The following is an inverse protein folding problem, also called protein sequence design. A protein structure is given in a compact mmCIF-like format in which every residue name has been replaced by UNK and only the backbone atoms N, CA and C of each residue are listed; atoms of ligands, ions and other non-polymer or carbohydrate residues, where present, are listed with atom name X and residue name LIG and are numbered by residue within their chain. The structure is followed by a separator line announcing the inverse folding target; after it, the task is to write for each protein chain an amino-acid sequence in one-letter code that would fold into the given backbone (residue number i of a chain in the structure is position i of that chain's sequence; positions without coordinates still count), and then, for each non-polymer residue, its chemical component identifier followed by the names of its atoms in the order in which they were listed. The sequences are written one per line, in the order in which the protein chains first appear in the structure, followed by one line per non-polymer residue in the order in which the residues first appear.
data_IF_286579575057
#
_entry.id   IF_286579575057
#
_cell.length_a   1.000
_cell.length_b   1.000
_cell.length_c   1.000
_cell.angle_alpha   90.00
_cell.angle_beta   90.00
_cell.angle_gamma   90.00
#
_symmetry.space_group_name_H-M   'P 1'
#
loop_
_entity.id
_entity.type
_entity.pdbx_description
1 polymer ?
#
# COMPACT_ATOMS: atom_id res chain seq x y z
N UNK A 1 28.88 3.01 -5.04
CA UNK A 1 27.88 4.38 -4.68
C UNK A 1 27.78 4.67 -3.81
N UNK A 2 28.06 6.08 -3.63
CA UNK A 2 27.79 6.34 -2.30
C UNK A 2 26.47 6.83 -1.75
N UNK A 3 26.10 6.06 -0.45
CA UNK A 3 24.58 5.88 -0.13
C UNK A 3 24.50 6.23 1.57
N UNK A 4 23.11 7.01 2.38
CA UNK A 4 23.15 7.03 3.55
C UNK A 4 22.29 6.37 3.81
N UNK A 5 21.92 6.10 5.11
CA UNK A 5 20.64 5.68 5.88
C UNK A 5 20.47 6.36 6.90
N UNK A 6 19.33 7.41 6.91
CA UNK A 6 18.93 7.99 8.37
C UNK A 6 17.28 7.32 8.85
N UNK A 7 18.34 7.15 10.52
CA UNK A 7 17.67 6.01 11.54
C UNK A 7 16.28 7.18 12.12
N UNK A 8 15.21 7.17 12.67
CA UNK A 8 14.63 7.98 13.53
C UNK A 8 14.67 8.90 13.20
N UNK A 9 13.47 9.52 12.37
CA UNK A 9 12.49 10.33 11.23
C UNK A 9 11.47 10.69 11.31
N UNK A 10 11.17 11.78 11.04
CA UNK A 10 9.11 11.90 11.80
C UNK A 10 8.69 11.01 10.55
N UNK A 11 7.66 10.50 10.82
CA UNK A 11 6.46 9.26 10.16
C UNK A 11 6.39 10.07 8.83
N UNK A 12 6.50 11.84 8.55
CA UNK A 12 6.29 12.44 7.33
C UNK A 12 6.98 11.79 6.42
N UNK A 13 8.58 12.25 6.95
CA UNK A 13 9.63 11.55 6.23
C UNK A 13 9.50 10.30 5.67
N UNK A 14 9.09 9.17 6.61
CA UNK A 14 8.99 8.15 6.49
C UNK A 14 7.86 7.35 5.13
N UNK A 15 6.67 8.23 5.30
CA UNK A 15 5.81 7.99 4.47
C UNK A 15 6.68 8.65 2.73
N UNK A 16 6.88 10.03 2.88
CA UNK A 16 7.14 10.54 1.69
C UNK A 16 8.09 9.50 0.94
N UNK A 17 9.11 8.66 1.83
CA UNK A 17 10.12 7.87 1.21
C UNK A 17 9.66 6.35 1.18
N UNK A 18 8.15 6.58 1.18
CA UNK A 18 7.62 5.45 0.48
C UNK A 18 6.86 5.47 -0.51
N UNK A 19 6.70 6.56 -1.38
CA UNK A 19 5.90 7.46 -1.90
C UNK A 19 6.20 6.81 -3.96
N UNK A 20 5.39 6.02 -4.08
CA UNK A 20 5.43 5.92 -5.46
C UNK A 20 5.33 6.80 -6.86
N UNK A 21 6.32 7.19 -7.21
CA UNK A 21 6.13 8.43 -8.29
C UNK A 21 7.04 7.91 -9.20
N UNK A 22 7.28 9.18 -10.17
CA UNK A 22 8.30 9.06 -11.53
C UNK A 22 9.85 8.98 -11.08
N UNK A 23 10.49 8.83 -12.10
CA UNK A 23 12.00 9.03 -11.89
C UNK A 23 12.64 10.27 -11.61
N UNK A 24 11.56 11.33 -12.37
CA UNK A 24 11.82 12.69 -12.04
C UNK A 24 10.92 13.37 -11.02
N UNK A 25 10.03 12.61 -10.29
CA UNK A 25 10.04 13.06 -9.00
C UNK A 25 10.88 13.25 -8.17
N UNK A 26 11.00 13.92 -6.42
CA UNK A 26 11.89 13.54 -5.79
C UNK A 26 11.15 13.67 -4.60
N UNK A 27 11.16 12.57 -3.91
CA UNK A 27 10.51 12.35 -3.05
C UNK A 27 10.25 13.42 -1.56
N UNK A 28 11.88 14.03 -1.60
CA UNK A 28 11.61 15.19 -0.53
C UNK A 28 10.29 16.52 -0.98
N UNK A 29 10.23 16.35 -2.17
CA UNK A 29 8.96 17.79 -2.33
C UNK A 29 7.81 17.07 -1.27
N UNK A 30 8.00 15.74 -1.45
CA UNK A 30 6.18 15.47 -1.09
C UNK A 30 6.79 14.98 0.49
N UNK A 31 7.41 15.09 1.09
CA UNK A 31 8.22 14.80 2.33
C UNK A 31 7.66 16.48 2.98
N UNK A 32 8.23 17.37 2.44
CA UNK A 32 8.12 18.90 2.47
C UNK A 32 6.59 19.02 2.30
N UNK A 33 6.00 18.26 1.80
CA UNK A 33 4.22 19.18 1.63
C UNK A 33 3.37 18.27 2.68
N UNK A 34 4.30 17.11 2.83
CA UNK A 34 3.45 16.11 4.36
C UNK A 34 3.65 17.12 5.52
N UNK A 35 4.79 17.83 5.68
CA UNK A 35 5.33 18.31 6.73
C UNK A 35 4.73 19.81 7.04
N UNK A 36 4.41 20.27 5.68
CA UNK A 36 3.48 21.81 5.67
C UNK A 36 4.46 22.80 5.48
N UNK A 37 6.05 22.61 5.74
CA UNK A 37 7.35 23.28 5.35
C UNK A 37 8.52 22.52 4.95
N UNK A 38 9.61 23.43 4.07
CA UNK A 38 10.30 22.56 3.31
C UNK A 38 11.43 22.20 4.48
N UNK A 39 11.73 20.66 3.66
CA UNK A 39 12.26 19.54 4.43
C UNK A 39 14.05 20.10 4.56
N UNK A 40 14.47 20.69 6.12
CA UNK A 40 15.86 20.79 6.04
C UNK A 40 16.92 19.22 6.04
N UNK A 41 17.68 19.38 5.11
CA UNK A 41 18.79 18.88 4.93
C UNK A 41 20.36 19.10 5.38
N UNK A 42 21.09 18.11 5.27
CA UNK A 42 21.85 18.66 6.10
C UNK A 42 23.19 17.55 4.98
N UNK A 43 24.78 17.71 4.62
CA UNK A 43 25.14 17.26 3.63
C UNK A 43 26.17 16.34 4.53
N UNK A 44 25.97 15.19 4.10
CA UNK A 44 27.00 14.00 4.67
C UNK A 44 28.25 14.27 4.96
N UNK A 45 28.94 14.29 6.00
CA UNK A 45 30.23 14.15 6.22
C UNK A 45 31.61 13.65 5.13
N UNK A 46 31.31 12.54 4.72
CA UNK A 46 31.87 11.44 3.49
C UNK A 46 31.67 11.27 2.24
N UNK A 47 30.30 12.64 1.74
CA UNK A 47 29.84 12.55 0.35
C UNK A 47 28.96 13.36 0.29
N UNK A 48 28.55 13.79 -0.58
CA UNK A 48 27.74 14.58 -1.18
C UNK A 48 26.33 14.45 -1.22
N UNK A 49 25.76 13.41 -0.54
CA UNK A 49 24.53 12.61 -0.36
C UNK A 49 24.14 13.85 0.98
N UNK A 50 22.85 14.12 0.09
CA UNK A 50 22.01 15.44 1.57
C UNK A 50 20.99 14.23 2.38
N UNK A 51 21.04 14.58 3.59
CA UNK A 51 20.14 14.06 4.85
C UNK A 51 19.15 15.05 5.71
N UNK A 52 18.39 14.00 6.18
CA UNK A 52 17.39 15.51 6.56
C UNK A 52 18.25 15.54 8.39
N UNK A 53 18.54 17.13 8.33
CA UNK A 53 19.34 17.57 9.34
C UNK A 53 18.53 17.14 10.77
N UNK A 54 17.41 16.53 11.02
CA UNK A 54 16.99 16.10 12.21
C UNK A 54 16.92 14.89 12.64
N UNK A 55 17.45 13.81 12.28
CA UNK A 55 17.23 12.69 12.07
C UNK A 55 17.97 12.12 13.58
N UNK A 56 17.70 11.14 14.11
CA UNK A 56 18.56 10.83 15.25
C UNK A 56 19.87 9.93 15.15
N UNK A 57 19.77 9.18 14.20
CA UNK A 57 21.23 8.50 13.32
C UNK A 57 21.47 8.81 11.91
N UNK A 58 22.61 9.01 11.19
CA UNK A 58 22.83 8.87 10.17
C UNK A 58 24.03 7.73 9.77
N UNK A 59 23.90 6.37 8.92
CA UNK A 59 24.87 5.60 8.47
C UNK A 59 25.21 6.37 7.01
N UNK A 60 26.76 6.90 6.96
CA UNK A 60 27.23 7.33 5.73
C UNK A 60 27.97 5.92 4.83
N UNK A 61 27.41 5.22 3.77
CA UNK A 61 27.91 4.28 3.10
C UNK A 61 28.57 4.20 1.49
N UNK A 62 28.80 3.14 1.14
CA UNK A 62 28.92 3.11 -0.36
C UNK A 62 28.77 1.60 -0.39
N UNK A 63 27.69 1.41 -1.66
CA UNK A 63 27.44 0.18 -2.10
C UNK A 63 28.70 -0.41 -2.74
N UNK A 64 29.33 -1.00 -2.55
CA UNK A 64 30.62 -2.10 -3.24
C UNK A 64 29.50 -2.42 -4.68
N UNK A 65 30.74 -2.04 -5.86
CA UNK A 65 30.39 -2.60 -7.38
C UNK A 65 30.73 -4.44 -7.38
N UNK A 66 30.22 -4.80 -8.12
CA UNK A 66 30.14 -6.54 -8.20
C UNK A 66 30.67 -6.87 -6.66
N UNK A 67 30.54 -6.77 -5.47
CA UNK A 67 30.65 -7.57 -4.44
C UNK A 67 29.28 -7.80 -3.90
N UNK A 68 28.71 -9.20 -3.74
CA UNK A 68 27.78 -9.98 -3.16
C UNK A 68 28.39 -10.86 -1.99
N UNK A 69 27.29 -10.76 -1.28
CA UNK A 69 27.33 -11.58 0.23
C UNK A 69 26.07 -12.41 0.08
N UNK A 70 25.65 -13.43 0.73
CA UNK A 70 24.67 -14.05 1.01
C UNK A 70 24.13 -13.43 2.33
N UNK A 71 22.80 -13.16 1.91
CA UNK A 71 21.83 -12.01 2.62
C UNK A 71 20.54 -13.20 3.09
N UNK A 72 20.71 -12.79 4.63
CA UNK A 72 19.33 -13.66 4.70
C UNK A 72 19.08 -15.33 4.95
N UNK A 73 18.71 -16.42 5.72
CA UNK A 73 16.99 -15.85 5.69
C UNK A 73 16.49 -14.82 6.60
N UNK A 74 15.61 -14.23 5.82
CA UNK A 74 14.23 -12.93 6.87
C UNK A 74 13.34 -13.04 6.18
N UNK A 75 12.65 -12.65 7.65
CA UNK A 75 10.84 -12.58 7.81
C UNK A 75 10.24 -11.01 7.06
N UNK A 76 9.54 -12.03 5.54
CA UNK A 76 8.90 -10.60 4.87
C UNK A 76 7.57 -10.21 5.34
N UNK A 77 7.37 -8.96 4.37
CA UNK A 77 5.82 -8.32 4.87
C UNK A 77 4.89 -9.35 4.14
N UNK A 78 4.90 -10.37 3.66
CA UNK A 78 3.85 -11.42 3.71
C UNK A 78 3.60 -12.57 4.81
N UNK A 79 4.27 -12.11 5.34
CA UNK A 79 4.03 -13.47 6.92
C UNK A 79 5.15 -14.57 6.48
N UNK A 80 5.92 -14.63 5.41
CA UNK A 80 6.84 -15.63 5.14
C UNK A 80 8.37 -15.28 4.85
N UNK A 81 9.21 -16.18 5.83
CA UNK A 81 11.24 -16.12 5.58
C UNK A 81 11.21 -16.65 3.95
N UNK A 82 11.83 -15.83 3.68
CA UNK A 82 12.48 -15.96 2.46
C UNK A 82 13.78 -16.47 2.89
N UNK A 83 14.20 -17.53 1.86
CA UNK A 83 16.11 -17.95 1.35
C UNK A 83 16.88 -17.18 1.55
N UNK A 84 17.68 -17.57 1.58
CA UNK A 84 19.12 -16.62 1.35
C UNK A 84 19.44 -16.39 -0.38
N UNK A 85 19.60 -14.99 -0.49
CA UNK A 85 19.73 -14.93 -1.62
C UNK A 85 21.64 -14.00 -2.05
N UNK A 86 22.23 -13.66 -3.08
CA UNK A 86 23.23 -13.19 -3.13
C UNK A 86 23.02 -11.61 -3.58
N UNK A 87 23.42 -10.73 -2.65
CA UNK A 87 22.78 -9.56 -2.69
C UNK A 87 23.95 -8.49 -2.25
N UNK A 88 24.15 -7.28 -2.57
CA UNK A 88 24.84 -5.96 -2.71
C UNK A 88 25.26 -5.90 -1.54
N UNK A 89 26.57 -5.58 -1.44
CA UNK A 89 27.44 -5.07 0.07
C UNK A 89 27.82 -3.52 0.17
N UNK A 90 27.18 -3.64 1.61
CA UNK A 90 27.21 -2.19 1.70
C UNK A 90 28.51 -1.75 2.84
N UNK A 91 29.43 -0.99 2.23
CA UNK A 91 30.59 -0.74 3.06
C UNK A 91 30.55 0.69 3.95
N UNK A 92 29.94 0.56 5.87
CA UNK A 92 29.78 2.00 6.47
C UNK A 92 31.15 2.27 6.65
N UNK A 93 31.02 3.62 6.39
CA UNK A 93 32.51 4.72 6.43
C UNK A 93 31.96 6.03 7.05
N UNK A 94 30.93 6.13 7.76
CA UNK A 94 30.93 7.04 8.99
C UNK A 94 29.37 7.08 9.70
N UNK A 95 29.26 7.11 10.79
CA UNK A 95 28.13 7.26 11.75
C UNK A 95 28.14 8.16 12.82
N UNK A 96 27.44 9.03 11.86
CA UNK A 96 26.85 10.41 12.61
C UNK A 96 25.21 10.49 13.30
N UNK A 97 25.23 11.29 14.99
CA UNK A 97 23.83 10.47 15.82
C UNK A 97 23.83 12.11 16.78
N UNK A 98 22.76 12.24 16.83
CA UNK A 98 22.22 13.35 17.85
C UNK A 98 23.01 12.40 19.34
N UNK A 99 23.01 13.79 20.58
CA UNK A 99 23.60 13.03 21.51
C UNK A 99 21.78 12.52 22.08
N UNK A 100 22.45 11.71 22.72
CA UNK A 100 20.99 10.36 23.56
C UNK A 100 20.17 9.62 22.50
N UNK A 101 20.70 9.72 21.26
CA UNK A 101 19.67 9.50 19.85
C UNK A 101 19.15 8.02 20.06
N UNK A 102 17.63 7.94 19.79
CA UNK A 102 17.15 6.74 19.74
C UNK A 102 16.87 5.99 18.37
N UNK A 103 17.48 4.85 18.72
CA UNK A 103 17.42 3.79 17.72
C UNK A 103 15.65 3.57 17.22
N UNK A 104 15.54 3.57 16.07
CA UNK A 104 14.05 3.25 15.53
C UNK A 104 14.09 1.93 14.47
N UNK A 105 13.36 1.01 15.46
CA UNK A 105 13.41 0.03 14.89
C UNK A 105 11.80 -0.36 14.15
N UNK A 106 11.43 -1.00 12.88
CA UNK A 106 10.11 -1.48 12.15
C UNK A 106 9.82 -2.90 12.49
N UNK A 107 9.13 -3.75 13.08
CA UNK A 107 8.97 -4.85 13.14
C UNK A 107 8.47 -5.50 11.67
N UNK A 108 8.95 -6.21 11.22
CA UNK A 108 8.56 -6.77 9.61
C UNK A 108 6.84 -7.26 9.75
N UNK A 109 5.79 -7.50 9.08
CA UNK A 109 4.60 -7.65 8.65
C UNK A 109 3.76 -7.11 10.21
N UNK A 110 4.23 -5.86 11.27
CA UNK A 110 3.82 -5.11 11.73
C UNK A 110 2.80 -4.28 11.90
N UNK A 111 1.83 -3.64 11.87
CA UNK A 111 0.76 -3.28 11.59
C UNK A 111 1.61 -1.81 11.41
N UNK A 112 2.91 -1.63 12.22
CA UNK A 112 3.13 -0.06 12.20
C UNK A 112 3.96 -0.33 10.10
N UNK A 113 4.74 -1.33 10.53
CA UNK A 113 5.25 -1.64 8.95
C UNK A 113 4.30 -1.53 7.68
N UNK A 114 3.36 -2.09 7.57
CA UNK A 114 2.32 -2.31 7.10
C UNK A 114 1.43 -1.17 6.78
N UNK A 115 1.17 -0.20 7.84
CA UNK A 115 0.52 1.01 7.38
C UNK A 115 0.88 2.02 6.52
N UNK A 116 2.36 2.00 7.51
CA UNK A 116 3.69 3.19 6.32
C UNK A 116 3.62 3.05 4.98
N UNK A 117 3.58 1.19 4.79
CA UNK A 117 3.89 1.01 2.89
C UNK A 117 2.19 1.31 2.53
N UNK A 118 1.00 1.30 3.12
CA UNK A 118 -0.02 0.82 2.54
C UNK A 118 -0.67 2.06 2.20
N UNK A 119 -0.56 3.01 2.93
CA UNK A 119 -0.91 4.93 2.79
C UNK A 119 -0.87 5.44 1.45
N UNK A 120 0.53 5.49 1.33
CA UNK A 120 1.10 5.67 0.12
C UNK A 120 0.41 5.14 -1.04
N UNK A 121 0.53 3.82 -1.54
CA UNK A 121 0.41 3.00 -2.30
C UNK A 121 -1.36 3.14 -2.09
N UNK A 122 -2.12 3.01 -1.40
CA UNK A 122 -3.45 3.78 -1.60
C UNK A 122 -3.82 5.07 -2.37
N UNK A 123 -3.06 5.95 -1.61
CA UNK A 123 -3.14 7.20 -2.39
C UNK A 123 -2.91 6.94 -3.87
N UNK A 124 -1.62 6.23 -4.22
CA UNK A 124 -1.92 5.82 -5.41
C UNK A 124 -2.47 4.72 -6.43
N UNK A 125 -3.04 4.28 -6.05
CA UNK A 125 -4.30 3.53 -6.58
C UNK A 125 -5.24 4.41 -6.81
N UNK A 126 -5.85 5.45 -5.84
CA UNK A 126 -6.99 5.64 -5.80
C UNK A 126 -7.00 7.03 -7.04
N UNK A 127 -5.56 7.72 -7.17
CA UNK A 127 -5.11 8.53 -8.29
C UNK A 127 -5.14 7.49 -9.48
N UNK A 128 -4.99 6.50 -9.66
CA UNK A 128 -5.34 5.39 -10.74
C UNK A 128 -6.06 4.97 -11.59
N UNK A 129 -7.57 4.66 -10.55
CA UNK A 129 -8.74 4.62 -10.54
C UNK A 129 -9.29 5.47 -11.21
N UNK A 130 -9.16 6.99 -10.21
CA UNK A 130 -9.77 8.17 -10.27
C UNK A 130 -10.20 8.47 -11.59
N UNK A 131 -8.61 8.55 -12.41
CA UNK A 131 -8.36 8.98 -13.69
C UNK A 131 -9.91 7.81 -15.07
N UNK A 132 -10.49 7.18 -14.89
CA UNK A 132 -10.92 6.22 -15.11
C UNK A 132 -12.42 6.27 -14.93
N UNK A 133 -12.20 6.22 -13.22
CA UNK A 133 -13.55 6.38 -12.64
C UNK A 133 -13.79 7.26 -11.66
N UNK A 134 -13.85 8.30 -12.34
CA UNK A 134 -13.85 9.65 -11.11
C UNK A 134 -15.02 9.95 -9.97
N UNK A 135 -15.91 8.46 -10.26
CA UNK A 135 -16.51 8.62 -8.98
C UNK A 135 -16.46 7.45 -7.71
N UNK A 136 -15.00 7.01 -8.11
CA UNK A 136 -14.06 6.43 -7.05
C UNK A 136 -14.55 6.94 -5.73
N UNK A 137 -15.04 6.41 -4.29
CA UNK A 137 -15.19 6.62 -3.33
C UNK A 137 -13.88 6.32 -2.14
N UNK A 138 -13.53 5.20 -1.94
CA UNK A 138 -12.56 5.09 -1.17
C UNK A 138 -11.45 3.73 -2.14
N UNK A 139 -10.30 3.61 -1.40
CA UNK A 139 -9.48 2.59 -1.97
C UNK A 139 -8.80 1.62 -1.00
N UNK A 140 -7.95 0.63 -0.68
CA UNK A 140 -7.94 0.57 0.82
C UNK A 140 -6.91 -1.03 0.45
N UNK A 141 -6.11 -1.26 0.80
CA UNK A 141 -4.95 -2.37 1.13
C UNK A 141 -4.69 -3.89 1.99
N UNK A 142 -5.97 -3.98 2.55
CA UNK A 142 -6.14 -4.72 3.93
C UNK A 142 -5.30 -5.44 4.08
N UNK A 143 -4.31 -5.67 3.30
CA UNK A 143 -2.85 -6.88 3.03
C UNK A 143 -2.63 -7.38 2.31
N UNK A 144 -1.21 -7.90 2.16
CA UNK A 144 -0.35 -8.20 0.78
C UNK A 144 -1.17 -8.51 -0.32
N UNK A 145 -0.72 -7.70 -1.17
CA UNK A 145 -1.20 -8.63 -3.04
C UNK A 145 -2.93 -7.92 -2.91
N UNK A 146 -3.33 -7.56 -2.01
CA UNK A 146 -4.66 -7.30 -1.69
C UNK A 146 -5.25 -5.97 -2.30
N UNK A 147 -6.25 -5.34 -3.22
CA UNK A 147 -6.95 -3.98 -3.43
C UNK A 147 -8.33 -4.40 -3.27
N UNK A 148 -9.20 -3.56 -2.31
CA UNK A 148 -10.32 -3.05 -2.07
C UNK A 148 -10.69 -1.91 -2.87
N UNK A 149 -11.84 -1.50 -3.78
CA UNK A 149 -12.09 -0.28 -3.86
C UNK A 149 -14.00 -0.13 -4.38
N UNK A 150 -14.02 1.09 -3.65
CA UNK A 150 -15.32 1.71 -3.74
C UNK A 150 -15.95 2.37 -4.85
N UNK A 151 -16.72 2.34 -5.82
CA UNK A 151 -17.41 3.46 -6.53
C UNK A 151 -18.70 3.20 -6.56
N UNK A 152 -19.28 5.00 -7.06
CA UNK A 152 -20.42 5.24 -7.37
C UNK A 152 -20.54 4.56 -8.93
N UNK A 153 -20.81 3.27 -9.21
CA UNK A 153 -21.16 2.91 -10.30
C UNK A 153 -22.11 3.88 -11.25
N UNK A 154 -21.90 3.91 -12.22
CA UNK A 154 -22.47 5.38 -13.63
C UNK A 154 -23.16 4.28 -14.63
N UNK A 155 -22.06 3.61 -15.12
CA UNK A 155 -22.56 2.67 -16.23
C UNK A 155 -21.98 1.15 -16.32
N UNK A 156 -22.54 0.41 -16.42
CA UNK A 156 -22.32 -1.15 -16.78
C UNK A 156 -21.26 -1.21 -16.96
N UNK A 157 -20.11 -2.10 -16.32
CA UNK A 157 -18.91 -2.32 -16.63
C UNK A 157 -17.41 -1.40 -15.87
N UNK A 158 -18.09 -0.59 -15.48
CA UNK A 158 -16.66 0.49 -14.87
C UNK A 158 -16.15 0.08 -13.77
N UNK A 159 -16.74 -1.04 -13.47
CA UNK A 159 -16.01 -1.89 -12.24
C UNK A 159 -14.98 -2.64 -12.69
N UNK A 160 -15.08 -3.85 -14.58
CA UNK A 160 -14.03 -4.09 -15.03
C UNK A 160 -12.89 -3.41 -15.26
N UNK A 161 -13.11 -1.86 -15.66
CA UNK A 161 -12.18 -0.85 -15.76
C UNK A 161 -11.83 -0.38 -14.92
N UNK A 162 -12.10 -0.35 -13.67
CA UNK A 162 -11.49 0.07 -12.43
C UNK A 162 -10.57 -1.29 -12.04
N UNK A 163 -10.80 -2.76 -11.85
CA UNK A 163 -9.63 -3.53 -11.78
C UNK A 163 -8.94 -3.61 -12.73
N UNK A 164 -9.41 -3.35 -14.43
CA UNK A 164 -7.87 -3.58 -14.78
C UNK A 164 -6.79 -2.20 -14.92
N UNK A 165 -7.29 -1.06 -13.86
CA UNK A 165 -6.75 -0.24 -13.36
C UNK A 165 -6.05 -0.01 -12.71
N UNK A 166 -6.17 -1.51 -11.44
CA UNK A 166 -5.25 -1.06 -10.14
C UNK A 166 -4.45 -2.53 -10.60
N UNK A 167 -4.83 -3.41 -11.24
CA UNK A 167 -3.92 -4.36 -11.50
C UNK A 167 -2.85 -3.54 -12.57
N UNK A 168 -2.89 -2.69 -12.94
CA UNK A 168 -1.86 -2.14 -14.18
C UNK A 168 -0.86 -1.32 -13.30
N UNK A 169 -1.57 -0.24 -12.32
CA UNK A 169 -1.17 1.10 -11.78
C UNK A 169 -0.50 0.12 -10.57
N UNK A 170 -0.34 -0.95 -9.88
CA UNK A 170 0.60 -1.54 -9.13
C UNK A 170 1.17 -3.18 -9.81
N UNK A 171 2.42 -2.99 -9.58
CA UNK A 171 3.76 -4.41 -10.56
C UNK A 171 2.86 -5.68 -9.90
N UNK A 172 2.57 -5.50 -8.27
CA UNK A 172 2.57 -6.79 -7.46
C UNK A 172 1.05 -7.23 -7.22
N UNK A 173 0.16 -6.26 -7.27
CA UNK A 173 -0.97 -5.89 -7.01
C UNK A 173 -1.80 -7.46 -7.92
N UNK A 174 -2.26 -8.55 -7.00
CA UNK A 174 -2.70 -9.84 -7.05
C UNK A 174 -4.39 -9.88 -7.38
N UNK A 175 -5.07 -9.38 -6.31
CA UNK A 175 -6.30 -9.36 -6.06
C UNK A 175 -6.68 -7.85 -5.96
N UNK A 176 -7.95 -7.42 -7.02
CA UNK A 176 -8.70 -6.50 -6.35
C UNK A 176 -10.24 -6.61 -6.57
N UNK A 177 -10.86 -6.36 -5.12
CA UNK A 177 -12.24 -6.49 -4.83
C UNK A 177 -12.88 -5.21 -5.39
N UNK A 178 -14.16 -4.89 -5.87
CA UNK A 178 -14.73 -3.73 -6.72
C UNK A 178 -16.35 -3.51 -5.95
N UNK A 179 -16.63 -2.73 -5.39
CA UNK A 179 -17.88 -2.77 -4.75
C UNK A 179 -18.43 -1.49 -4.79
N UNK A 180 -19.59 -1.38 -4.51
CA UNK A 180 -20.59 -0.18 -4.62
C UNK A 180 -20.30 1.00 -3.10
N UNK A 181 -20.57 2.40 -3.45
CA UNK A 181 -20.36 2.96 -2.01
C UNK A 181 -21.27 3.14 -0.95
N UNK A 182 -22.32 1.93 -1.42
CA UNK A 182 -22.90 1.95 -0.21
C UNK A 182 -22.16 0.70 0.75
N UNK A 183 -20.83 0.11 0.77
CA UNK A 183 -20.08 -0.91 1.04
C UNK A 183 -18.69 -0.17 1.76
N UNK A 184 -18.63 -0.51 2.94
CA UNK A 184 -17.55 0.11 3.56
C UNK A 184 -16.37 -1.10 2.98
N UNK A 185 -15.55 -0.40 2.46
CA UNK A 185 -13.97 -1.22 2.20
C UNK A 185 -12.61 -1.04 3.88
N UNK A 186 -13.37 -0.76 4.50
CA UNK A 186 -12.24 -0.82 5.56
C UNK A 186 -13.41 -1.55 6.41
N UNK A 187 -14.19 -2.50 6.99
CA UNK A 187 -15.28 -3.51 7.36
C UNK A 187 -15.00 -4.63 6.38
N UNK A 188 -14.45 -5.48 6.52
CA UNK A 188 -14.07 -6.86 5.75
C UNK A 188 -15.27 -7.70 5.92
N UNK A 189 -16.21 -7.57 7.06
CA UNK A 189 -17.70 -7.96 7.16
C UNK A 189 -18.77 -7.60 6.00
N UNK A 190 -18.63 -6.29 5.87
CA UNK A 190 -18.80 -5.49 4.73
C UNK A 190 -18.88 -6.32 3.29
N UNK A 191 -17.19 -6.09 3.38
CA UNK A 191 -16.38 -7.11 1.76
C UNK A 191 -16.65 -8.29 1.32
N UNK A 192 -17.04 -9.15 2.51
CA UNK A 192 -17.57 -10.84 2.56
C UNK A 192 -18.70 -10.54 2.04
N UNK A 193 -19.90 -9.68 2.17
CA UNK A 193 -20.93 -9.66 2.58
C UNK A 193 -21.48 -9.40 0.90
N UNK A 194 -20.39 -8.31 0.58
CA UNK A 194 -20.79 -7.84 -0.78
C UNK A 194 -20.07 -8.89 -1.78
N UNK A 195 -19.12 -9.62 -1.45
CA UNK A 195 -18.66 -10.77 -2.56
C UNK A 195 -20.03 -11.86 -2.33
N UNK A 196 -20.33 -12.31 -1.33
CA UNK A 196 -21.01 -13.42 -1.45
C UNK A 196 -22.44 -13.05 -1.86
N UNK A 197 -23.14 -12.11 -1.79
CA UNK A 197 -24.66 -11.52 -2.52
C UNK A 197 -24.72 -10.86 -3.93
N UNK A 198 -23.15 -10.35 -4.30
CA UNK A 198 -23.43 -9.62 -5.55
C UNK A 198 -22.66 -9.93 -6.58
N UNK A 199 -21.32 -10.97 -6.32
CA UNK A 199 -20.68 -11.56 -7.38
C UNK A 199 -21.51 -13.21 -7.61
N UNK A 200 -21.59 -13.18 -8.55
CA UNK A 200 -21.84 -14.35 -9.70
C UNK A 200 -20.48 -15.20 -10.47
N UNK A 201 -19.63 -15.87 -9.77
CA UNK A 201 -18.09 -16.35 -9.98
C UNK A 201 -17.96 -16.44 -11.44
N UNK A 202 -18.78 -17.29 -12.22
CA UNK A 202 -19.23 -17.42 -13.45
C UNK A 202 -18.99 -16.25 -14.19
N UNK A 203 -19.49 -14.76 -14.02
CA UNK A 203 -19.12 -13.46 -14.93
C UNK A 203 -18.70 -12.52 -14.24
N UNK A 204 -18.61 -12.49 -12.89
CA UNK A 204 -17.95 -11.52 -12.06
C UNK A 204 -16.49 -11.65 -11.99
N UNK A 205 -16.02 -13.02 -11.99
CA UNK A 205 -14.48 -12.66 -11.54
C UNK A 205 -13.62 -12.50 -13.41
N UNK A 206 -12.60 -11.83 -13.19
CA UNK A 206 -11.93 -11.61 -14.28
C UNK A 206 -10.54 -12.21 -14.09
N UNK A 207 -9.90 -13.32 -14.83
CA UNK A 207 -8.39 -13.86 -14.35
C UNK A 207 -7.71 -12.90 -15.85
N UNK A 208 -6.46 -12.52 -15.16
CA UNK A 208 -5.19 -12.39 -16.30
C UNK A 208 -4.17 -12.99 -15.37
N UNK A 209 -3.73 -14.10 -16.48
CA UNK A 209 -2.61 -14.88 -16.58
C UNK A 209 -1.57 -14.57 -17.06
N UNK A 210 -0.04 -15.23 -16.26
CA UNK A 210 0.89 -14.93 -16.51
C UNK A 210 1.23 -13.24 -16.83
N UNK A 211 1.25 -12.50 -15.66
CA UNK A 211 1.27 -11.50 -15.52
C UNK A 211 2.22 -11.59 -14.85
N UNK A 212 3.48 -10.16 -14.37
CA UNK A 212 4.57 -10.05 -13.35
C UNK A 212 4.10 -10.19 -12.09
N UNK A 213 4.34 -11.14 -10.67
CA UNK A 213 4.18 -10.87 -9.70
C UNK A 213 5.38 -10.21 -8.78
N UNK A 214 5.49 -10.75 -7.25
CA UNK A 214 6.53 -10.99 -6.67
C UNK A 214 6.70 -11.66 -6.28
N UNK A 215 8.31 -11.50 -6.25
CA UNK A 215 9.15 -12.65 -6.14
C UNK A 215 9.43 -13.19 -4.26
N UNK A 216 8.70 -12.64 -3.54
CA UNK A 216 8.42 -12.56 -2.14
C UNK A 216 6.74 -13.38 -2.12
N UNK A 217 6.31 -13.33 -3.41
CA UNK A 217 4.70 -14.40 -2.85
C UNK A 217 5.51 -15.57 -3.00
N UNK A 218 5.00 -16.47 -1.73
CA UNK A 218 5.51 -18.06 -2.10
C UNK A 218 4.50 -19.04 -3.39
N UNK A 219 3.35 -18.58 -3.38
CA UNK A 219 3.19 -19.26 -4.31
C UNK A 219 2.73 -18.72 -5.60
N UNK A 220 3.94 -17.55 -6.06
CA UNK A 220 4.40 -17.83 -7.38
C UNK A 220 5.48 -18.59 -7.92
N UNK A 221 5.16 -19.17 -9.47
CA UNK A 221 5.94 -20.02 -10.09
C UNK A 221 7.32 -19.22 -9.52
N UNK A 222 8.21 -20.62 -10.30
CA UNK A 222 10.03 -20.15 -10.14
C UNK A 222 10.13 -18.80 -11.39
N UNK A 223 9.30 -19.24 -12.57
CA UNK A 223 9.51 -17.93 -13.69
C UNK A 223 9.49 -16.50 -13.20
N UNK A 224 8.39 -16.43 -11.95
CA UNK A 224 8.46 -15.26 -11.66
C UNK A 224 6.51 -14.58 -12.07
N UNK A 225 5.97 -15.35 -12.81
CA UNK A 225 4.62 -15.06 -13.42
C UNK A 225 3.55 -15.20 -12.15
N UNK A 226 2.55 -14.74 -12.24
CA UNK A 226 1.64 -15.21 -11.65
C UNK A 226 0.27 -14.99 -12.19
N UNK A 227 -0.68 -15.20 -11.61
CA UNK A 227 -2.49 -14.80 -12.25
C UNK A 227 -2.78 -14.01 -11.24
N UNK A 228 -3.01 -12.94 -11.81
CA UNK A 228 -3.77 -11.73 -11.45
C UNK A 228 -5.19 -11.97 -11.76
N UNK A 229 -6.17 -11.33 -10.48
CA UNK A 229 -7.61 -11.53 -10.26
C UNK A 229 -8.62 -10.47 -10.15
N UNK A 230 -9.70 -10.36 -10.45
CA UNK A 230 -10.56 -9.13 -10.22
C UNK A 230 -11.89 -9.76 -9.36
N UNK A 231 -12.47 -9.07 -9.01
CA UNK A 231 -14.34 -9.27 -8.53
C UNK A 231 -14.60 -8.33 -8.59
N UNK A 232 -15.58 -8.04 -9.12
CA UNK A 232 -16.82 -7.27 -9.62
C UNK A 232 -17.92 -7.66 -8.35
N UNK A 233 -18.30 -6.97 -7.30
CA UNK A 233 -18.79 -7.19 -5.97
C UNK A 233 -20.20 -5.90 -6.32
N UNK A 234 -20.49 -5.41 -7.23
CA UNK A 234 -20.94 -4.36 -7.71
C UNK A 234 -22.33 -4.50 -7.48
N UNK A 235 -23.77 -4.38 -7.69
CA UNK A 235 -25.47 -4.81 -7.39
C UNK A 235 -25.44 -4.81 -8.94
N UNK A 236 -26.10 -5.10 -9.23
CA UNK A 236 -26.42 -5.60 -10.94
C UNK A 236 -27.76 -5.57 -11.30
N UNK A 237 -28.40 -5.21 -12.32
CA UNK A 237 -27.58 -4.03 -13.14
C UNK A 237 -27.31 -2.81 -12.57
N UNK A 238 -27.54 -2.34 -12.04
CA UNK A 238 -27.37 -0.95 -10.60
C UNK A 238 -27.83 -0.93 -9.41
N UNK A 239 -26.91 -0.50 -8.38
CA UNK A 239 -27.51 -0.26 -7.01
C UNK A 239 -28.70 -0.01 -6.67
N UNK A 240 -29.32 0.89 -7.34
CA UNK A 240 -30.51 1.57 -7.29
C UNK A 240 -31.49 0.82 -7.64
N UNK A 241 -31.74 -0.18 -8.55
CA UNK A 241 -32.58 -0.44 -8.93
C UNK A 241 -32.43 -2.88 -8.31
N UNK A 242 -31.00 -2.61 -7.63
CA UNK A 242 -30.83 -3.80 -6.67
C UNK A 242 -32.00 -4.55 -5.63
N UNK A 243 -32.12 -5.36 -4.92
CA UNK A 243 -32.49 -5.56 -3.97
C UNK A 243 -32.30 -5.12 -3.22
N UNK A 244 -32.75 -4.14 -2.25
CA UNK A 244 -32.54 -3.04 -0.61
C UNK A 244 -32.03 -4.02 0.13
N UNK A 245 -31.19 -3.29 0.69
CA UNK A 245 -30.39 -3.71 1.99
C UNK A 245 -31.27 -3.50 3.19
N UNK A 246 -31.67 -4.09 3.60
CA UNK A 246 -32.39 -4.41 5.31
C UNK A 246 -31.18 -3.20 5.93
N UNK A 247 -31.94 -1.98 6.51
CA UNK A 247 -31.13 -1.46 7.65
C UNK A 247 -32.10 -0.82 8.30
N UNK A 248 -31.57 -0.48 9.84
CA UNK A 248 -32.71 0.29 10.53
C UNK A 248 -32.28 1.90 10.17
N UNK A 249 -33.55 2.64 9.85
CA UNK A 249 -33.11 3.88 9.55
C UNK A 249 -32.50 4.71 10.22
N UNK A 250 -31.30 5.19 9.36
CA UNK A 250 -30.23 6.60 10.45
C UNK A 250 -31.24 7.21 10.97
N UNK A 251 -32.11 7.65 10.74
CA UNK A 251 -33.32 8.66 12.18
C UNK A 251 -33.54 8.21 13.59
N UNK A 252 -33.77 6.54 13.52
CA UNK A 252 -33.93 5.36 14.18
C UNK A 252 -32.53 5.59 14.97
N UNK A 253 -31.27 4.87 14.17
CA UNK A 253 -30.24 4.57 14.58
C UNK A 253 -29.37 5.36 15.73
N UNK A 254 -29.41 6.46 14.96
CA UNK A 254 -28.66 8.17 15.35
C UNK A 254 -29.38 8.32 16.59
N UNK A 255 -30.76 8.11 16.77
CA UNK A 255 -31.76 8.68 17.76
C UNK A 255 -30.92 7.63 19.59
N UNK A 256 -30.20 6.66 19.26
CA UNK A 256 -29.86 5.38 20.46
C UNK A 256 -28.55 5.57 20.80
N UNK A 257 -28.67 5.93 21.86
CA UNK A 257 -26.94 5.85 22.19
C UNK A 257 -26.46 4.66 23.47
N UNK A 258 -26.01 3.40 23.03
CA UNK A 258 -26.32 2.80 23.85
C UNK A 258 -25.68 2.77 25.08
N UNK A 259 -24.89 3.76 25.50
CA UNK A 259 -24.41 4.14 26.97
C UNK A 259 -26.00 4.68 28.15
N UNK A 260 -27.10 5.31 27.05
CA UNK A 260 -28.43 5.70 27.94
C UNK A 260 -28.83 4.26 28.95
N UNK A 261 -28.32 3.29 27.91
CA UNK A 261 -29.13 1.77 28.01
C UNK A 261 -28.28 0.89 29.47
N UNK A 262 -26.98 1.12 28.98
CA UNK A 262 -26.12 0.41 29.76
C UNK A 262 -25.78 0.87 31.15
N UNK A 263 -25.13 -0.16 32.63
CA UNK A 263 -24.93 0.39 33.75
C UNK A 263 -23.38 0.57 34.22
#
# INVERSE_FOLDING_TARGET
MPVAFAVGVHPAIALGALAIGSIDEDERAIMGALLGEPLELVRCETSEVLVPAHAEMVIEAEILPAERIPEGPFGEFTGYSLGQRQREVVKVKAVTHRRGAMFQDITVAHLDHMLLSTIPMEANLYRAVRAMVPSVKAVRVPGPFTCYVSIEQRLPGQAKNAILSVLGADLYMKRVVLVDHDVDVFDDRQMTWAIATRCQPDRDITIITAARGSDLDPSTREDGYTAKWGVDATAKPSLATYTPRHRVPPEVWQRINLKDYLP
#
